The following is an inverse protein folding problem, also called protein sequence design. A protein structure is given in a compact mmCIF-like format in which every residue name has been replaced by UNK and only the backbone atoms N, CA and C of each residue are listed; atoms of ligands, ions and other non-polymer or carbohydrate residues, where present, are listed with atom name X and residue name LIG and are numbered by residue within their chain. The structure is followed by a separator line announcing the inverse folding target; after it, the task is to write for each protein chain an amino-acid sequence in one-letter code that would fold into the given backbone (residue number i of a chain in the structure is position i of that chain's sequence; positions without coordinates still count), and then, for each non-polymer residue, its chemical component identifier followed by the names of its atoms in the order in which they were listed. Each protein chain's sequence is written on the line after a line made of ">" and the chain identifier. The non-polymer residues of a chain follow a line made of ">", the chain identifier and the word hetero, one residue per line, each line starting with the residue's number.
data_IF_531370132220
#
_entry.id   IF_531370132220
#
_cell.length_a   1.000
_cell.length_b   1.000
_cell.length_c   1.000
_cell.angle_alpha   90.00
_cell.angle_beta   90.00
_cell.angle_gamma   90.00
#
_symmetry.space_group_name_H-M   'P 1'
#
loop_
_entity.id
_entity.type
_entity.pdbx_description
1 polymer ?
#
# COMPACT_ATOMS: atom_id res chain seq x y z
N UNK A 1 4.59 17.88 -2.02
CA UNK A 1 4.72 16.53 -2.83
C UNK A 1 3.50 16.88 -3.88
N UNK A 2 3.63 17.44 -5.02
CA UNK A 2 2.11 17.16 -5.64
C UNK A 2 1.38 15.60 -5.37
N UNK A 3 0.15 15.45 -5.29
CA UNK A 3 -0.37 14.18 -5.34
C UNK A 3 -0.74 13.85 -6.47
N UNK A 4 -0.46 12.39 -6.46
CA UNK A 4 -0.58 11.85 -7.51
C UNK A 4 -1.92 11.26 -7.18
N UNK A 5 -3.36 11.29 -8.21
CA UNK A 5 -4.77 11.17 -7.93
C UNK A 5 -4.68 9.90 -7.66
N UNK A 6 -4.11 8.99 -8.75
CA UNK A 6 -4.21 7.79 -9.29
C UNK A 6 -4.07 6.59 -7.45
N UNK A 7 -3.27 7.20 -7.44
CA UNK A 7 -3.02 6.86 -5.79
C UNK A 7 -3.57 7.15 -4.72
N UNK A 8 -4.04 8.48 -4.80
CA UNK A 8 -4.61 9.30 -3.82
C UNK A 8 -6.29 8.37 -3.61
N UNK A 9 -6.82 7.95 -5.26
CA UNK A 9 -7.97 7.32 -5.17
C UNK A 9 -8.00 5.84 -4.91
N UNK A 10 -6.71 5.31 -5.06
CA UNK A 10 -6.44 3.69 -4.62
C UNK A 10 -6.85 3.95 -3.02
N UNK A 11 -5.78 4.99 -2.68
CA UNK A 11 -5.77 4.59 -0.86
C UNK A 11 -7.07 5.25 -0.34
N UNK A 12 -8.16 5.85 -0.51
CA UNK A 12 -9.30 6.40 -0.39
C UNK A 12 -10.13 5.40 -0.53
N UNK A 13 -9.81 3.94 -1.55
CA UNK A 13 -10.76 2.86 -1.82
C UNK A 13 -10.46 2.06 -0.57
N UNK A 14 -9.02 1.37 -0.65
CA UNK A 14 -8.43 0.70 0.53
C UNK A 14 -8.93 1.49 2.27
N UNK A 15 -9.32 2.74 2.03
CA UNK A 15 -9.81 2.93 3.35
C UNK A 15 -11.41 2.81 3.69
N UNK A 16 -12.12 2.89 2.36
CA UNK A 16 -13.32 2.43 2.12
C UNK A 16 -13.79 0.82 2.93
N UNK A 17 -12.29 0.19 2.00
CA UNK A 17 -12.73 -1.25 2.48
C UNK A 17 -12.09 -1.59 3.88
N UNK A 18 -11.54 -0.39 4.16
CA UNK A 18 -10.85 -1.21 5.49
C UNK A 18 -9.89 -1.84 5.42
N UNK A 19 -9.18 -1.80 4.09
CA UNK A 19 -8.05 -2.41 4.25
C UNK A 19 -7.01 -2.47 5.45
N UNK A 20 -6.02 -2.91 5.74
CA UNK A 20 -4.55 -3.09 7.10
C UNK A 20 -3.45 -2.93 5.73
N UNK A 21 -3.33 -1.53 5.37
CA UNK A 21 -2.38 -1.33 4.79
C UNK A 21 -1.28 -0.60 5.67
N UNK A 22 -0.03 -0.18 4.98
CA UNK A 22 0.99 1.04 5.38
C UNK A 22 1.81 1.26 4.13
N UNK A 23 1.80 2.55 3.92
CA UNK A 23 2.71 2.92 2.70
C UNK A 23 3.86 3.01 3.19
N UNK A 24 5.03 2.56 2.70
CA UNK A 24 6.59 2.16 2.52
C UNK A 24 7.55 2.87 1.67
N UNK A 25 8.86 2.13 1.72
CA UNK A 25 9.49 2.62 -0.01
C UNK A 25 9.70 4.29 0.51
N UNK A 26 10.28 4.62 -1.13
CA UNK A 26 10.79 6.22 -0.89
C UNK A 26 9.31 7.00 -0.36
N UNK A 27 8.16 7.04 -0.56
CA UNK A 27 6.85 7.78 0.19
C UNK A 27 7.31 7.82 1.82
N UNK A 28 7.28 6.87 2.22
CA UNK A 28 7.36 6.89 3.90
C UNK A 28 8.71 7.93 4.15
N UNK A 29 9.94 7.21 3.27
CA UNK A 29 10.91 8.14 3.36
C UNK A 29 10.84 9.67 3.25
N UNK A 30 9.75 10.13 2.21
CA UNK A 30 9.69 11.13 2.01
C UNK A 30 8.86 11.85 2.79
N UNK A 31 7.84 11.12 3.47
CA UNK A 31 6.82 12.02 4.81
C UNK A 31 7.87 12.09 5.69
N UNK A 32 9.20 11.10 5.99
CA UNK A 32 9.89 11.54 6.93
C UNK A 32 11.13 12.46 6.98
N UNK A 33 11.29 13.01 5.84
CA UNK A 33 11.86 14.20 5.35
C UNK A 33 13.43 13.66 4.22
N UNK A 34 13.23 12.58 4.21
CA UNK A 34 14.45 12.06 3.53
C UNK A 34 14.07 11.39 1.83
N UNK A 35 13.29 12.53 1.07
CA UNK A 35 13.15 12.18 -0.32
C UNK A 35 13.59 11.96 -1.42
N UNK A 36 13.14 10.63 -1.79
CA UNK A 36 14.28 9.87 -2.77
C UNK A 36 13.55 9.92 -4.18
N UNK A 37 13.23 9.80 -5.26
CA UNK A 37 13.25 10.29 -6.68
C UNK A 37 12.31 8.83 -6.74
N UNK A 38 11.12 8.41 -7.07
CA UNK A 38 10.40 6.96 -7.62
C UNK A 38 9.12 7.44 -8.33
N UNK A 39 9.15 5.94 -9.20
CA UNK A 39 7.97 5.91 -10.09
C UNK A 39 6.82 5.18 -9.40
N UNK A 40 6.70 4.81 -8.14
CA UNK A 40 6.44 4.29 -7.51
C UNK A 40 5.28 4.35 -6.57
N UNK A 41 4.56 3.64 -5.52
CA UNK A 41 4.53 3.58 -4.32
C UNK A 41 4.79 2.25 -3.79
N UNK A 42 5.29 2.07 -3.06
CA UNK A 42 5.08 1.08 -2.35
C UNK A 42 4.26 0.73 -0.95
N UNK A 43 3.39 -0.17 -0.61
CA UNK A 43 2.14 -0.58 -0.29
C UNK A 43 2.50 -1.96 0.78
N UNK A 44 2.60 -2.04 1.94
CA UNK A 44 2.65 -3.60 2.77
C UNK A 44 1.06 -3.44 2.96
N UNK A 45 0.95 -4.94 2.95
CA UNK A 45 -0.75 -5.00 3.40
C UNK A 45 -0.50 -6.43 4.27
N UNK A 46 -1.29 -6.51 5.02
CA UNK A 46 -1.46 -7.43 5.80
C UNK A 46 -1.60 -9.31 5.29
N UNK A 47 -0.79 -9.88 5.59
CA UNK A 47 -1.56 -11.25 4.67
C UNK A 47 -1.73 -12.19 5.48
N UNK A 48 -3.35 -11.90 5.31
CA UNK A 48 -4.27 -12.59 5.59
C UNK A 48 -5.40 -12.64 5.07
N UNK A 49 -6.39 -13.70 5.19
CA UNK A 49 -7.59 -13.73 4.43
C UNK A 49 -8.62 -13.04 4.48
N UNK A 50 -8.89 -12.37 5.26
CA UNK A 50 -9.97 -11.10 5.24
C UNK A 50 -9.08 -9.77 4.96
N UNK A 51 -8.25 -9.40 4.69
CA UNK A 51 -7.62 -8.45 4.64
C UNK A 51 -7.35 -8.14 3.13
N UNK A 52 -7.03 -9.80 2.33
CA UNK A 52 -6.80 -10.27 1.05
C UNK A 52 -8.29 -10.33 0.28
N UNK A 53 -9.50 -10.64 1.00
CA UNK A 53 -10.66 -10.16 0.19
C UNK A 53 -11.45 -8.52 0.25
N UNK A 54 -10.70 -8.13 0.99
CA UNK A 54 -10.87 -6.43 1.30
C UNK A 54 -10.07 -5.86 0.08
N UNK A 55 -8.51 -6.40 0.17
CA UNK A 55 -8.03 -5.54 -1.18
C UNK A 55 -8.64 -6.12 -2.51
N UNK A 56 -9.16 -7.16 -2.84
CA UNK A 56 -9.63 -7.93 -3.84
C UNK A 56 -10.89 -6.52 -4.05
N UNK A 57 -11.56 -6.55 -3.52
CA UNK A 57 -13.11 -5.79 -2.99
C UNK A 57 -12.80 -4.51 -3.78
N UNK A 58 -11.82 -3.92 -3.18
CA UNK A 58 -11.09 -2.20 -3.49
C UNK A 58 -10.31 -2.02 -4.69
N UNK A 59 -9.49 -3.34 -5.12
CA UNK A 59 -9.09 -3.52 -6.41
C UNK A 59 -9.91 -3.80 -7.59
N UNK A 60 -10.92 -4.46 -7.45
CA UNK A 60 -12.10 -4.50 -8.05
C UNK A 60 -13.43 -3.44 -8.63
N UNK A 61 -13.50 -2.32 -7.55
CA UNK A 61 -13.65 -0.94 -7.97
C UNK A 61 -13.31 0.22 -8.33
N UNK A 62 -11.72 -0.02 -7.81
CA UNK A 62 -10.63 0.80 -9.02
C UNK A 62 -10.75 0.49 -10.22
N UNK A 63 -11.04 -0.83 -10.90
CA UNK A 63 -11.34 -1.18 -11.93
C UNK A 63 -10.46 -2.57 -12.75
N UNK A 64 -9.48 -2.94 -11.53
CA UNK A 64 -8.29 -4.04 -11.82
C UNK A 64 -9.28 -5.35 -11.07
N UNK A 65 -10.65 -5.36 -11.81
CA UNK A 65 -11.14 -6.75 -11.54
C UNK A 65 -10.95 -7.73 -12.26
N UNK A 66 -10.54 -7.41 -13.73
CA UNK A 66 -10.04 -8.36 -14.93
C UNK A 66 -8.95 -8.94 -14.44
N UNK A 67 -7.88 -8.77 -13.51
CA UNK A 67 -6.24 -9.00 -13.49
C UNK A 67 -6.38 -10.80 -13.01
N UNK A 68 -7.46 -10.95 -12.65
CA UNK A 68 -7.69 -12.77 -12.01
C UNK A 68 -6.68 -12.58 -10.71
N UNK A 69 -6.29 -11.38 -10.24
CA UNK A 69 -5.85 -11.47 -8.38
C UNK A 69 -6.79 -12.57 -7.89
N UNK A 70 -6.19 -13.58 -7.02
CA UNK A 70 -6.71 -14.14 -6.37
C UNK A 70 -6.38 -13.99 -4.64
N UNK A 71 -7.20 -14.32 -3.60
CA UNK A 71 -6.47 -14.21 -2.12
C UNK A 71 -5.49 -14.52 -2.23
N UNK A 72 -5.05 -16.40 -2.67
CA UNK A 72 -3.36 -16.45 -2.27
C UNK A 72 -2.67 -15.54 -2.68
N UNK A 73 -2.78 -14.34 -3.31
CA UNK A 73 -1.66 -13.55 -4.33
C UNK A 73 -1.10 -12.78 -2.88
N UNK A 74 -2.29 -12.13 -1.83
CA UNK A 74 -2.31 -11.48 -0.90
C UNK A 74 -2.42 -12.03 0.35
N UNK A 75 -2.42 -13.70 0.80
CA UNK A 75 -2.04 -13.96 1.62
C UNK A 75 -0.39 -14.47 1.95
N UNK A 76 0.04 -14.87 0.93
CA UNK A 76 1.08 -15.58 0.74
C UNK A 76 2.62 -14.89 0.98
N UNK A 77 3.51 -14.74 1.72
CA UNK A 77 4.47 -14.38 1.83
C UNK A 77 5.18 -13.41 0.77
N UNK A 78 6.32 -12.57 1.19
CA UNK A 78 7.04 -12.54 -0.43
C UNK A 78 6.83 -12.42 -1.67
N UNK A 79 5.05 -12.08 -1.76
CA UNK A 79 4.94 -11.41 -3.08
C UNK A 79 4.69 -9.99 -3.15
N UNK A 80 4.75 -9.80 -4.48
CA UNK A 80 5.08 -8.55 -5.41
C UNK A 80 3.98 -8.09 -5.89
N UNK A 81 2.77 -7.38 -5.94
CA UNK A 81 1.70 -7.30 -7.07
C UNK A 81 1.57 -5.93 -7.48
N UNK A 82 2.29 -6.09 -8.69
CA UNK A 82 2.51 -4.91 -9.55
C UNK A 82 0.89 -4.21 -10.19
N UNK A 83 0.53 -2.67 -9.67
CA UNK A 83 -0.54 -2.63 -10.33
C UNK A 83 -0.30 -1.28 -11.11
N UNK A 84 -0.77 -1.11 -12.19
CA UNK A 84 -0.26 0.14 -12.91
C UNK A 84 1.15 0.08 -13.89
N UNK A 85 1.68 1.00 -14.28
CA UNK A 85 2.47 0.98 -15.03
C UNK A 85 3.55 2.42 -14.69
N UNK A 86 4.78 2.60 -14.64
CA UNK A 86 5.88 3.91 -14.21
C UNK A 86 5.08 5.01 -15.43
N UNK A 87 4.83 5.99 -14.58
CA UNK A 87 5.66 6.81 -13.35
C UNK A 87 4.29 6.57 -11.90
N UNK A 88 3.23 6.18 -12.72
CA UNK A 88 2.19 5.36 -11.63
C UNK A 88 1.84 4.45 -12.26
N UNK A 89 2.95 3.41 -10.88
CA UNK A 89 2.88 2.20 -10.20
C UNK A 89 2.42 1.96 -9.13
N UNK A 90 1.67 0.99 -8.34
CA UNK A 90 1.72 0.27 -7.31
C UNK A 90 2.78 -0.78 -6.81
N UNK A 91 3.22 -0.89 -5.95
CA UNK A 91 3.87 -2.47 -5.77
C UNK A 91 2.88 -2.46 -4.27
N UNK A 92 2.29 -3.54 -4.15
CA UNK A 92 1.38 -4.11 -3.08
C UNK A 92 2.13 -5.27 -2.51
N UNK A 93 3.16 -4.86 -1.56
CA UNK A 93 4.27 -5.97 -0.98
C UNK A 93 3.17 -6.97 0.41
N UNK A 94 3.63 -8.18 0.14
CA UNK A 94 2.82 -8.86 1.60
C UNK A 94 4.04 -9.00 2.93
N UNK A 95 5.37 -8.88 2.57
CA UNK A 95 6.18 -8.83 3.90
C UNK A 95 7.30 -7.57 3.16
N UNK A 96 7.74 -7.70 4.37
CA UNK A 96 8.99 -6.95 4.20
C UNK A 96 10.56 -7.46 4.89
N UNK A 97 11.91 -7.40 3.86
CA UNK A 97 12.64 -8.10 4.96
C UNK A 97 13.23 -7.31 6.00
N UNK A 98 12.91 -8.21 7.59
CA UNK A 98 13.86 -7.86 8.53
C UNK A 98 12.47 -6.65 9.10
N UNK A 99 11.47 -6.67 8.99
CA UNK A 99 10.18 -5.85 9.56
C UNK A 99 9.49 -6.81 9.14
N UNK A 100 8.28 -7.49 10.45
CA UNK A 100 7.48 -8.04 10.37
C UNK A 100 5.98 -7.48 10.28
N UNK A 101 4.68 -7.55 10.29
CA UNK A 101 3.26 -6.81 10.06
C UNK A 101 3.31 -5.92 11.54
N UNK A 102 3.73 -7.24 12.67
CA UNK A 102 3.25 -6.34 13.91
C UNK A 102 3.97 -5.29 13.98
N UNK A 103 5.02 -5.55 13.82
CA UNK A 103 6.13 -4.14 13.77
C UNK A 103 6.05 -3.03 13.07
N UNK A 104 5.89 -2.97 12.03
CA UNK A 104 5.65 -2.36 11.13
C UNK A 104 3.74 -1.49 11.90
N UNK A 105 3.07 -2.27 11.88
CA UNK A 105 1.84 -1.70 12.24
C UNK A 105 1.84 -0.83 13.67
N UNK A 106 2.70 -1.57 14.82
CA UNK A 106 2.75 -0.98 15.90
C UNK A 106 3.77 0.01 15.87
N UNK A 107 4.66 0.42 14.90
CA UNK A 107 5.73 1.56 14.93
C UNK A 107 5.00 2.76 13.44
N UNK A 108 3.67 2.48 13.33
CA UNK A 108 3.16 2.86 11.85
C UNK A 108 2.81 4.41 12.11
N UNK A 109 3.39 5.17 11.61
CA UNK A 109 2.56 6.76 11.81
C UNK A 109 1.59 7.43 11.16
N UNK A 110 0.56 7.91 11.65
CA UNK A 110 -0.29 8.61 11.19
C UNK A 110 -0.20 9.84 10.12
N UNK A 111 -0.25 10.22 9.13
CA UNK A 111 -0.16 11.70 8.39
C UNK A 111 -0.72 11.62 6.80
N UNK A 112 -0.98 12.65 6.32
CA UNK A 112 -1.56 13.21 4.94
C UNK A 112 -0.75 12.40 3.87
N UNK A 113 -1.63 12.17 2.86
CA UNK A 113 -2.03 12.21 1.61
C UNK A 113 -2.58 12.88 0.81
N UNK A 114 -2.70 14.13 0.54
CA UNK A 114 -2.95 14.98 0.10
C UNK A 114 -4.01 15.27 1.25
N UNK A 115 -5.56 14.80 1.03
CA UNK A 115 -6.70 15.30 1.54
C UNK A 115 -7.06 13.80 2.25
N UNK A 116 -6.15 12.40 2.26
CA UNK A 116 -6.42 11.52 2.93
C UNK A 116 -5.70 11.41 4.06
N UNK A 117 -6.24 10.91 5.18
CA UNK A 117 -5.41 10.08 6.49
C UNK A 117 -4.82 8.79 5.85
N UNK A 118 -3.45 8.38 6.01
CA UNK A 118 -3.41 7.22 5.86
C UNK A 118 -1.83 6.57 6.63
N UNK A 119 -1.60 5.84 7.11
CA UNK A 119 -0.30 5.11 7.80
C UNK A 119 0.94 4.99 7.06
N UNK A 120 1.93 5.26 7.28
CA UNK A 120 3.55 5.42 6.54
C UNK A 120 4.24 4.36 7.73
N UNK A 121 5.55 3.99 6.94
CA UNK A 121 6.10 2.96 8.17
C UNK A 121 6.73 4.11 9.14
N UNK A 122 7.10 3.25 10.26
CA UNK A 122 7.89 4.45 10.95
C UNK A 122 9.14 4.36 10.47
N UNK A 123 10.28 5.76 11.51
CA UNK A 123 11.96 5.63 10.79
C UNK A 123 12.47 4.72 11.79
N UNK A 124 12.37 4.39 12.94
CA UNK A 124 12.53 3.53 14.09
C UNK A 124 12.41 1.78 14.07
#
# INVERSE_FOLDING_TARGET
>A
MEVQQDFRDLLALFNAHRVDYIIVGAYALAYHGAPRYTGDMDILVRPDLENAQRILGALVEFGFGTLGLTVEDFTAPDKVIQIGVRPIRVDIVTSLTGVSWQEAQAGRVKGPYGDLEVHYLGKE
#
